data_IF_881790064176
#
_entry.id   IF_881790064176
#
_cell.length_a   1.000
_cell.length_b   1.000
_cell.length_c   1.000
_cell.angle_alpha   90.00
_cell.angle_beta   90.00
_cell.angle_gamma   90.00
#
_symmetry.space_group_name_H-M   'P 1'
#
loop_
_entity.id
_entity.type
_entity.pdbx_description
1 polymer ?
#
# COMPACT_ATOMS: atom_id res chain seq x y z
N UNK A 1 13.83 16.00 -17.26
CA UNK A 1 13.70 16.62 -15.77
C UNK A 1 12.05 16.45 -15.41
N UNK A 2 11.84 15.43 -14.51
CA UNK A 2 10.34 14.87 -14.12
C UNK A 2 9.75 16.59 -13.22
N UNK A 3 8.99 17.51 -13.16
CA UNK A 3 8.39 18.16 -12.91
C UNK A 3 7.66 17.77 -11.86
N UNK A 4 8.62 18.55 -9.84
CA UNK A 4 7.77 17.92 -9.01
C UNK A 4 6.96 18.68 -8.87
N UNK A 5 4.96 18.21 -9.20
CA UNK A 5 4.29 18.74 -8.19
C UNK A 5 3.79 18.68 -7.09
N UNK A 6 3.34 20.01 -6.14
CA UNK A 6 3.37 20.02 -4.80
C UNK A 6 2.01 19.85 -4.46
N UNK A 7 1.46 19.86 -3.13
CA UNK A 7 0.38 19.75 -2.94
C UNK A 7 0.14 20.44 -1.50
N UNK A 8 -1.06 21.37 -0.98
CA UNK A 8 -0.75 21.64 0.03
C UNK A 8 -2.60 20.73 0.64
N UNK A 9 -2.24 19.92 2.09
CA UNK A 9 -3.25 19.67 2.51
C UNK A 9 -3.05 19.73 4.01
N UNK A 10 -4.44 20.23 4.84
CA UNK A 10 -5.10 20.27 6.14
C UNK A 10 -5.36 18.94 6.70
N UNK A 11 -4.39 18.82 8.06
CA UNK A 11 -5.09 18.18 8.59
C UNK A 11 -5.40 18.25 10.68
N UNK A 12 -5.81 17.82 10.84
CA UNK A 12 -6.80 18.12 12.61
C UNK A 12 -5.51 18.37 13.04
N UNK A 13 -5.32 19.25 13.65
CA UNK A 13 -4.21 19.74 14.93
C UNK A 13 -3.84 18.76 15.82
N UNK A 14 -4.41 17.24 16.16
CA UNK A 14 -4.10 16.27 17.06
C UNK A 14 -3.68 14.85 16.11
N UNK A 15 -3.87 15.02 14.62
CA UNK A 15 -3.30 14.33 13.88
C UNK A 15 -1.91 14.84 13.04
N UNK A 16 -1.70 16.14 12.83
CA UNK A 16 -0.71 16.85 13.19
C UNK A 16 0.55 16.51 14.26
N UNK A 17 0.27 16.99 15.05
CA UNK A 17 0.75 16.27 16.69
C UNK A 17 1.63 15.13 16.47
N UNK A 18 0.34 14.06 16.20
CA UNK A 18 1.22 12.66 16.22
C UNK A 18 2.43 12.67 15.29
N UNK A 19 2.09 13.01 13.71
CA UNK A 19 2.92 13.26 12.64
C UNK A 19 4.39 13.64 13.26
N UNK A 20 4.22 14.81 14.08
CA UNK A 20 5.18 16.23 14.11
C UNK A 20 5.98 14.71 15.49
N UNK A 21 5.76 14.16 16.09
CA UNK A 21 5.74 13.10 17.38
C UNK A 21 7.11 12.10 16.47
N UNK A 22 6.63 11.52 15.19
CA UNK A 22 7.17 10.74 14.56
C UNK A 22 8.63 11.29 14.03
N UNK A 23 8.55 12.88 13.18
CA UNK A 23 9.69 13.37 12.78
C UNK A 23 10.42 13.99 14.21
N UNK A 24 10.00 14.40 15.06
CA UNK A 24 10.81 14.51 16.67
C UNK A 24 11.58 13.22 17.18
N UNK A 25 10.99 12.24 16.99
CA UNK A 25 11.76 11.37 17.18
C UNK A 25 12.98 10.53 16.18
N UNK A 26 12.92 10.99 15.31
CA UNK A 26 14.23 10.75 14.32
C UNK A 26 13.03 9.78 13.51
N UNK A 27 12.15 9.36 13.38
CA UNK A 27 11.60 8.15 12.57
C UNK A 27 11.52 8.42 11.11
N UNK A 28 11.61 9.54 10.92
CA UNK A 28 11.15 10.23 9.61
C UNK A 28 12.02 11.62 9.47
N UNK A 29 12.73 11.93 8.35
CA UNK A 29 13.53 13.21 8.63
C UNK A 29 12.44 14.55 7.92
N UNK A 30 11.48 14.01 7.56
CA UNK A 30 10.22 15.32 7.40
C UNK A 30 9.01 14.43 7.55
N UNK A 31 7.94 15.86 7.43
CA UNK A 31 6.38 15.35 7.24
C UNK A 31 6.25 14.89 6.35
N UNK A 32 6.74 15.46 5.16
CA UNK A 32 5.99 14.90 3.90
C UNK A 32 6.57 13.26 3.59
N UNK A 33 7.93 12.80 4.27
CA UNK A 33 8.11 11.65 3.99
C UNK A 33 7.63 10.68 4.66
N UNK A 34 7.24 11.02 6.15
CA UNK A 34 5.88 10.21 7.12
C UNK A 34 4.46 10.22 6.16
N UNK A 35 4.12 11.31 5.17
CA UNK A 35 2.80 10.69 4.27
C UNK A 35 3.13 10.01 3.50
N UNK A 36 4.23 10.49 2.68
CA UNK A 36 4.59 9.51 1.76
C UNK A 36 4.58 7.79 2.02
N UNK A 37 5.14 7.55 2.97
CA UNK A 37 5.13 6.00 3.53
C UNK A 37 4.12 5.79 4.23
N UNK A 38 3.05 6.71 4.68
CA UNK A 38 1.84 6.24 5.11
C UNK A 38 0.73 6.26 3.75
N UNK A 39 1.13 7.02 2.66
CA UNK A 39 0.77 6.70 1.58
C UNK A 39 0.82 5.14 1.05
N UNK A 40 2.20 5.00 0.90
CA UNK A 40 2.70 3.40 0.17
C UNK A 40 2.05 2.28 0.92
N UNK A 41 1.98 2.39 2.48
CA UNK A 41 1.33 1.38 3.16
C UNK A 41 -0.05 1.44 2.94
N UNK A 42 -0.87 2.55 2.37
CA UNK A 42 -2.17 2.78 2.21
C UNK A 42 -2.62 1.87 0.70
N UNK A 43 -1.68 1.98 -0.51
CA UNK A 43 -1.92 1.41 -1.44
C UNK A 43 -1.39 -0.24 -0.93
N UNK A 44 -0.69 -0.90 -0.13
CA UNK A 44 0.25 -2.01 -0.15
C UNK A 44 -1.27 -2.53 0.57
N UNK A 45 -1.83 -1.80 2.01
CA UNK A 45 -3.47 -2.35 2.55
C UNK A 45 -4.20 -2.69 1.41
N UNK A 46 -4.82 -2.18 0.26
CA UNK A 46 -5.31 -2.34 -0.69
C UNK A 46 -4.83 -3.17 -1.46
N UNK A 47 -3.78 -3.52 -2.14
CA UNK A 47 -3.27 -5.08 -2.84
C UNK A 47 -3.87 -5.97 -1.82
N UNK A 48 -3.13 -6.12 -0.75
CA UNK A 48 -4.11 -7.24 0.29
C UNK A 48 -5.08 -7.38 0.58
N UNK A 49 -6.24 -6.23 0.73
CA UNK A 49 -7.59 -6.60 0.61
C UNK A 49 -7.96 -7.18 -0.94
N UNK A 50 -7.22 -6.98 -2.12
CA UNK A 50 -8.28 -7.16 -3.31
C UNK A 50 -7.72 -8.72 -3.58
N UNK A 51 -5.89 -9.18 -3.08
CA UNK A 51 -5.73 -10.39 -3.34
C UNK A 51 -6.52 -11.37 -2.35
N UNK A 52 -7.38 -11.01 -0.82
CA UNK A 52 -8.16 -11.43 -0.37
C UNK A 52 -9.18 -11.85 -1.19
N UNK A 53 -9.83 -10.70 -1.72
CA UNK A 53 -10.98 -11.06 -2.32
C UNK A 53 -11.01 -12.06 -3.51
N UNK A 54 -9.75 -11.75 -4.51
CA UNK A 54 -9.87 -12.93 -5.14
C UNK A 54 -9.32 -14.21 -5.16
N UNK A 55 -9.05 -14.72 -3.68
CA UNK A 55 -8.57 -16.17 -3.08
C UNK A 55 -10.38 -16.39 -2.63
N UNK A 56 -10.84 -15.46 -1.68
CA UNK A 56 -12.50 -15.90 -1.59
C UNK A 56 -13.32 -16.36 -2.82
N UNK A 57 -12.89 -15.36 -3.94
CA UNK A 57 -13.66 -15.65 -5.13
C UNK A 57 -13.36 -17.27 -6.24
N UNK A 58 -12.19 -17.15 -5.75
CA UNK A 58 -11.56 -18.95 -6.77
C UNK A 58 -11.35 -19.53 -5.78
N UNK A 59 -11.73 -19.46 -4.28
CA UNK A 59 -11.77 -20.70 -3.48
C UNK A 59 -10.33 -21.31 -2.90
N UNK A 60 -9.42 -20.33 -3.29
CA UNK A 60 -7.94 -20.34 -2.88
C UNK A 60 -7.65 -20.11 -1.63
N UNK A 61 -7.19 -21.29 -0.59
CA UNK A 61 -6.88 -21.36 0.47
C UNK A 61 -5.42 -20.88 0.72
N UNK A 62 -5.23 -20.33 1.89
CA UNK A 62 -3.55 -20.08 2.08
C UNK A 62 -2.22 -21.08 2.47
N UNK A 63 -3.39 -22.40 2.46
CA UNK A 63 -2.23 -23.55 2.10
C UNK A 63 -2.02 -23.33 0.43
N UNK A 64 -3.07 -23.14 -0.18
CA UNK A 64 -2.79 -23.41 -1.84
C UNK A 64 -1.86 -22.10 -2.08
N UNK A 65 -1.84 -21.09 -1.54
CA UNK A 65 -1.07 -20.05 -1.82
C UNK A 65 0.68 -20.64 -1.14
N UNK A 66 0.64 -21.23 -0.44
CA UNK A 66 2.21 -21.56 0.27
C UNK A 66 2.62 -23.22 -0.17
N UNK A 67 1.58 -23.77 -0.97
CA UNK A 67 1.70 -25.14 -1.73
C UNK A 67 1.79 -24.77 -3.03
N UNK A 68 1.27 -23.89 -3.48
CA UNK A 68 1.27 -22.67 -5.04
C UNK A 68 1.97 -22.97 -5.74
N UNK A 69 2.30 -23.52 -6.81
CA UNK A 69 3.32 -23.41 -7.67
C UNK A 69 2.82 -22.47 -8.34
N UNK A 70 3.78 -21.58 -9.31
CA UNK A 70 3.91 -20.67 -10.34
C UNK A 70 2.61 -20.04 -11.15
N UNK A 71 1.59 -20.94 -11.20
CA UNK A 71 0.66 -20.67 -11.46
C UNK A 71 -0.50 -19.82 -10.81
N UNK A 72 -0.50 -20.38 -9.46
CA UNK A 72 -1.68 -19.73 -8.70
C UNK A 72 -1.03 -18.35 -8.36
N UNK A 73 0.29 -18.13 -8.47
CA UNK A 73 0.71 -16.63 -8.45
C UNK A 73 0.42 -15.45 -9.57
N UNK A 74 0.84 -16.19 -10.71
CA UNK A 74 0.48 -15.70 -11.79
C UNK A 74 -1.14 -15.17 -12.18
N UNK A 75 -1.40 -16.29 -11.80
CA UNK A 75 -3.40 -16.23 -11.69
C UNK A 75 -3.78 -14.72 -11.00
N UNK A 76 -3.18 -14.80 -9.51
CA UNK A 76 -3.46 -13.57 -8.57
C UNK A 76 -2.73 -12.25 -9.34
N UNK A 77 -1.63 -12.34 -10.36
CA UNK A 77 -0.91 -10.96 -10.53
C UNK A 77 -1.71 -10.85 -11.77
N UNK A 78 -2.41 -11.69 -12.63
CA UNK A 78 -2.67 -11.32 -13.69
C UNK A 78 -4.18 -10.57 -13.37
N UNK A 79 -4.87 -10.90 -12.63
CA UNK A 79 -6.24 -9.93 -12.19
C UNK A 79 -5.75 -8.97 -11.15
N UNK A 80 -4.51 -9.05 -10.60
CA UNK A 80 -4.47 -7.47 -10.17
C UNK A 80 -4.00 -6.83 -11.17
N UNK A 81 -2.74 -6.80 -12.12
CA UNK A 81 -2.15 -5.86 -13.17
C UNK A 81 -2.21 -6.21 -14.33
N UNK A 82 -3.55 -7.37 -15.13
CA UNK A 82 -3.44 -7.46 -16.17
C UNK A 82 -3.76 -6.00 -17.13
N UNK A 83 -4.56 -5.49 -16.28
CA UNK A 83 -5.66 -4.23 -16.78
C UNK A 83 -4.26 -3.12 -16.78
N UNK A 84 -2.86 -3.18 -17.46
CA UNK A 84 -2.17 -1.63 -17.89
C UNK A 84 -2.37 -1.89 -19.06
N UNK A 85 -3.38 -1.09 -19.87
CA UNK A 85 -3.33 -0.70 -21.67
C UNK A 85 -3.13 1.13 -21.30
#
# INVERSE_FOLDING_TARGET
MTQMESVQIRFPSEELKRIDSYVKRGEYHSRSEFIRDAVRKAEMIQALKDIRKIMEKEGITEEDLHKGGKAIREKIFSEMFGEIE
#
